data_IF_523660926411
#
_entry.id   IF_523660926411
#
_cell.length_a   1.000
_cell.length_b   1.000
_cell.length_c   1.000
_cell.angle_alpha   90.00
_cell.angle_beta   90.00
_cell.angle_gamma   90.00
#
_symmetry.space_group_name_H-M   'P 1'
#
loop_
_entity.id
_entity.type
_entity.pdbx_description
1 polymer ?
#
# COMPACT_ATOMS: atom_id res chain seq x y z
N UNK A 1 6.68 15.17 -0.88
CA UNK A 1 5.76 15.90 -0.11
C UNK A 1 5.27 15.55 0.87
N UNK A 2 4.76 16.63 1.50
CA UNK A 2 3.89 16.50 2.92
C UNK A 2 2.32 15.84 2.85
N UNK A 3 2.49 15.15 3.68
CA UNK A 3 0.88 14.28 3.49
C UNK A 3 -0.30 15.74 4.42
N UNK A 4 -1.17 16.31 3.72
CA UNK A 4 -1.83 17.06 4.39
C UNK A 4 -3.27 16.65 4.28
N UNK A 5 -3.88 16.37 5.11
CA UNK A 5 -5.69 16.13 5.51
C UNK A 5 -5.88 17.43 6.09
N UNK A 6 -7.01 18.18 5.01
CA UNK A 6 -7.84 18.90 5.87
C UNK A 6 -9.23 18.38 6.82
N UNK A 7 -9.31 18.28 7.90
CA UNK A 7 -10.48 18.32 8.81
C UNK A 7 -11.61 18.85 8.45
N UNK A 8 -13.27 19.14 8.17
CA UNK A 8 -13.94 19.58 8.55
C UNK A 8 -14.38 19.32 10.03
N UNK A 9 -15.15 20.50 11.04
CA UNK A 9 -15.51 21.05 12.04
C UNK A 9 -16.71 19.69 12.53
N UNK A 10 -17.69 19.68 11.22
CA UNK A 10 -18.60 18.90 11.72
C UNK A 10 -18.74 17.26 11.54
N UNK A 11 -17.49 16.63 11.53
CA UNK A 11 -17.03 15.29 11.01
C UNK A 11 -16.55 14.44 12.26
N UNK A 12 -17.39 13.74 12.89
CA UNK A 12 -16.85 12.39 13.73
C UNK A 12 -15.13 12.61 13.59
N UNK A 13 -14.59 11.96 14.74
CA UNK A 13 -12.81 11.64 14.77
C UNK A 13 -12.47 10.91 14.51
N UNK A 14 -14.05 9.49 14.36
CA UNK A 14 -13.56 8.04 13.76
C UNK A 14 -13.54 8.60 12.25
N UNK A 15 -14.36 9.05 11.71
CA UNK A 15 -13.95 8.97 10.14
C UNK A 15 -13.02 9.89 9.90
N UNK A 16 -12.10 10.83 10.23
CA UNK A 16 -11.29 11.92 10.27
C UNK A 16 -9.88 10.82 10.16
N UNK A 17 -9.90 9.62 11.10
CA UNK A 17 -8.99 8.78 11.39
C UNK A 17 -8.82 7.94 9.96
N UNK A 18 -10.46 7.45 10.04
CA UNK A 18 -9.69 6.43 8.79
C UNK A 18 -9.83 6.79 7.32
N UNK A 19 -9.58 8.40 7.25
CA UNK A 19 -9.05 8.84 6.25
C UNK A 19 -8.04 8.81 6.13
N UNK A 20 -7.25 9.49 7.54
CA UNK A 20 -5.91 9.77 7.36
C UNK A 20 -5.18 8.37 7.57
N UNK A 21 -5.32 7.05 7.60
CA UNK A 21 -4.98 5.74 7.51
C UNK A 21 -5.05 5.85 6.12
N UNK A 22 -6.35 5.45 5.77
CA UNK A 22 -6.42 5.46 4.01
C UNK A 22 -4.98 6.01 3.30
N UNK A 23 -4.88 7.72 3.82
CA UNK A 23 -4.01 8.62 2.53
C UNK A 23 -2.71 7.74 3.13
N UNK A 24 -1.92 7.52 4.36
CA UNK A 24 -1.26 7.03 4.53
C UNK A 24 -1.00 5.66 3.77
N UNK A 25 -1.90 4.64 3.90
CA UNK A 25 -1.52 3.77 2.64
C UNK A 25 -1.61 3.79 1.56
N UNK A 26 -2.20 4.90 0.80
CA UNK A 26 -2.59 5.15 -0.38
C UNK A 26 -0.97 5.91 -0.35
N UNK A 27 0.10 6.53 0.03
CA UNK A 27 1.40 7.32 0.04
C UNK A 27 1.92 6.34 -0.35
N UNK A 28 2.08 5.14 0.83
CA UNK A 28 2.73 4.07 0.17
C UNK A 28 3.90 4.54 1.67
N UNK A 29 4.42 5.29 2.03
CA UNK A 29 5.32 5.61 2.73
C UNK A 29 5.84 4.26 3.88
N UNK A 30 4.63 3.76 4.64
CA UNK A 30 4.57 2.66 5.37
C UNK A 30 5.39 1.05 4.25
N UNK A 31 5.21 1.29 3.20
CA UNK A 31 5.54 -0.05 2.23
C UNK A 31 6.94 0.32 1.92
N UNK A 32 7.58 1.73 1.71
CA UNK A 32 8.54 2.85 1.88
C UNK A 32 9.68 2.17 2.99
N UNK A 33 9.18 2.43 3.80
CA UNK A 33 10.22 2.14 5.58
C UNK A 33 10.50 0.77 5.27
N UNK A 34 9.07 -0.10 4.98
CA UNK A 34 9.80 -1.70 5.51
C UNK A 34 10.50 -2.08 4.22
N UNK A 35 10.59 -1.44 3.35
CA UNK A 35 11.96 -1.70 1.80
C UNK A 35 13.10 -1.37 2.69
N UNK A 36 13.06 0.27 3.03
CA UNK A 36 14.68 0.79 3.37
C UNK A 36 15.47 -0.17 4.93
N UNK A 37 14.03 -1.00 5.07
CA UNK A 37 14.48 -1.22 7.10
C UNK A 37 15.94 -2.45 6.67
N UNK A 38 16.40 -2.63 6.07
CA UNK A 38 17.52 -3.48 5.13
C UNK A 38 17.89 -2.86 3.81
N UNK A 39 19.88 -3.37 3.66
CA UNK A 39 20.19 -3.68 2.75
C UNK A 39 19.14 -4.98 1.70
N UNK A 40 18.65 -4.84 0.30
CA UNK A 40 18.01 -5.93 -0.19
C UNK A 40 19.26 -6.20 -1.67
N UNK A 41 19.58 -7.11 -2.24
CA UNK A 41 19.98 -6.90 -3.06
C UNK A 41 19.85 -7.18 -4.23
N UNK A 42 20.33 -6.21 -5.18
CA UNK A 42 19.37 -6.16 -6.45
C UNK A 42 18.67 -6.91 -7.14
N UNK A 43 19.43 -8.11 -7.17
CA UNK A 43 18.80 -9.85 -7.40
C UNK A 43 17.54 -10.06 -6.85
N UNK A 44 18.03 -10.04 -5.82
CA UNK A 44 15.96 -10.24 -4.88
C UNK A 44 15.11 -9.17 -4.92
N UNK A 45 15.67 -8.05 -4.71
CA UNK A 45 14.70 -7.25 -5.23
C UNK A 45 13.72 -7.39 -6.45
N UNK A 46 14.68 -7.63 -7.85
CA UNK A 46 14.43 -8.13 -9.12
C UNK A 46 13.01 -9.52 -8.83
N UNK A 47 13.50 -10.26 -8.25
CA UNK A 47 12.86 -11.52 -7.98
C UNK A 47 11.97 -11.31 -7.56
N UNK A 48 11.74 -10.30 -6.12
CA UNK A 48 10.33 -10.28 -5.08
C UNK A 48 9.27 -9.27 -6.15
N UNK A 49 9.80 -8.45 -6.82
CA UNK A 49 8.93 -7.98 -8.12
C UNK A 49 8.53 -8.44 -8.80
N UNK A 50 9.19 -9.56 -9.59
CA UNK A 50 8.33 -10.71 -10.34
C UNK A 50 7.39 -11.69 -9.94
N UNK A 51 7.73 -12.10 -8.45
CA UNK A 51 6.59 -13.03 -8.09
C UNK A 51 5.25 -12.38 -7.20
N UNK A 52 5.85 -10.73 -7.22
CA UNK A 52 3.87 -10.35 -6.55
C UNK A 52 3.86 -9.57 -7.82
N UNK A 53 4.37 -9.56 -9.18
CA UNK A 53 3.53 -9.57 -10.29
C UNK A 53 2.71 -11.14 -10.57
N UNK A 54 3.34 -12.08 -10.86
CA UNK A 54 2.36 -13.35 -11.36
C UNK A 54 1.63 -13.39 -9.55
N UNK A 55 1.61 -13.49 -8.49
CA UNK A 55 1.03 -13.49 -7.97
C UNK A 55 -0.44 -12.97 -7.78
N UNK A 56 -0.20 -11.29 -7.95
CA UNK A 56 -1.10 -10.43 -8.21
C UNK A 56 -2.43 -11.28 -10.38
N UNK A 57 -1.63 -12.00 -10.90
CA UNK A 57 -2.07 -12.30 -11.89
C UNK A 57 -2.70 -13.39 -12.23
N UNK A 58 -1.95 -14.06 -10.88
CA UNK A 58 -2.82 -15.28 -9.97
C UNK A 58 -4.36 -15.21 -9.86
N UNK A 59 -4.18 -14.33 -8.68
CA UNK A 59 -5.31 -13.71 -7.72
C UNK A 59 -6.42 -13.21 -9.16
N UNK A 60 -6.16 -12.57 -9.69
CA UNK A 60 -7.08 -11.64 -10.87
C UNK A 60 -7.80 -13.16 -11.45
N UNK A 61 -7.09 -13.94 -12.26
CA UNK A 61 -7.42 -14.81 -12.47
C UNK A 61 -8.32 -16.19 -11.87
N UNK A 62 -8.12 -15.96 -10.55
CA UNK A 62 -8.40 -16.56 -9.53
C UNK A 62 -10.55 -16.00 -9.48
N UNK A 63 -10.50 -14.88 -9.44
CA UNK A 63 -11.38 -14.12 -9.08
C UNK A 63 -12.33 -14.34 -10.21
N UNK A 64 -11.40 -13.62 -11.56
CA UNK A 64 -12.82 -14.39 -12.83
C UNK A 64 -13.19 -15.39 -12.67
N UNK A 65 -12.75 -16.89 -12.45
CA UNK A 65 -13.16 -17.90 -12.54
C UNK A 65 -13.90 -18.37 -11.33
N UNK A 66 -14.49 -17.06 -10.36
CA UNK A 66 -15.18 -17.55 -9.16
C UNK A 66 -16.65 -16.70 -9.20
N UNK A 67 -16.90 -16.02 -10.27
CA UNK A 67 -17.83 -15.38 -10.73
C UNK A 67 -18.08 -16.04 -12.14
#
# INVERSE_FOLDING_TARGET
MPLRMRVHDREPIGLALKRFKKLLERSGIQKELRKRKYYEKPCEARRRAQLRKMSAIRKARITIKKV
#
